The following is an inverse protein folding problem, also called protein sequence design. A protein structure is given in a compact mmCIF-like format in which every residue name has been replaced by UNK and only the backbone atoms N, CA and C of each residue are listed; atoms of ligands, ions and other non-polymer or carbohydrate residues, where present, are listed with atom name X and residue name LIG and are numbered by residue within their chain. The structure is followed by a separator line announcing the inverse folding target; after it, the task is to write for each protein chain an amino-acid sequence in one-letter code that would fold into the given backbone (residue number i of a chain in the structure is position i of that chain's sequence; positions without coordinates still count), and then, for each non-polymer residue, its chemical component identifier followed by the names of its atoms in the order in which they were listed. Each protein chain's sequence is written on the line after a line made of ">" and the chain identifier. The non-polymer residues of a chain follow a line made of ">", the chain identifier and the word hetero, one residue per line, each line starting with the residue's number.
data_IF_073612189533
#
_entry.id   IF_073612189533
#
_cell.length_a   1.000
_cell.length_b   1.000
_cell.length_c   1.000
_cell.angle_alpha   90.00
_cell.angle_beta   90.00
_cell.angle_gamma   90.00
#
_symmetry.space_group_name_H-M   'P 1'
#
loop_
_entity.id
_entity.type
_entity.pdbx_description
1 polymer ?
#
# COMPACT_ATOMS: atom_id res chain seq x y z
N UNK A 1 -7.22 -4.12 29.58
CA UNK A 1 -5.74 -3.62 29.81
C UNK A 1 -5.91 -1.97 29.44
N UNK A 2 -5.30 -1.22 30.26
CA UNK A 2 -5.01 0.28 29.24
C UNK A 2 -3.98 0.13 28.42
N UNK A 3 -3.75 0.36 27.34
CA UNK A 3 -2.97 0.64 26.02
C UNK A 3 -2.26 1.72 26.04
N UNK A 4 -0.78 1.94 26.50
CA UNK A 4 -0.52 3.03 26.36
C UNK A 4 0.69 2.73 24.97
N UNK A 5 0.13 4.24 24.69
CA UNK A 5 1.42 4.33 23.48
C UNK A 5 2.47 5.74 23.64
N UNK A 6 3.47 5.91 22.97
CA UNK A 6 4.03 6.89 22.50
C UNK A 6 4.40 7.33 21.01
N UNK A 7 4.40 8.75 20.86
CA UNK A 7 4.48 9.01 19.23
C UNK A 7 5.59 9.80 19.26
N UNK A 8 6.44 8.78 18.04
CA UNK A 8 7.65 9.00 18.11
C UNK A 8 7.73 10.15 16.83
N UNK A 9 9.00 10.95 16.23
CA UNK A 9 9.45 11.14 15.37
C UNK A 9 8.70 12.65 15.01
N UNK A 10 8.90 13.27 13.66
CA UNK A 10 7.95 15.00 13.36
C UNK A 10 7.75 14.28 12.06
N UNK A 11 6.41 14.36 11.86
CA UNK A 11 5.86 14.62 10.09
C UNK A 11 4.56 15.26 10.22
N UNK A 12 3.99 15.77 9.38
CA UNK A 12 2.97 16.57 9.38
C UNK A 12 1.32 15.57 10.00
N UNK A 13 1.41 14.16 9.44
CA UNK A 13 0.36 13.25 9.77
C UNK A 13 0.03 13.13 11.28
N UNK A 14 1.47 12.94 11.80
CA UNK A 14 1.53 12.70 13.26
C UNK A 14 0.32 12.92 14.24
N UNK A 15 -0.20 13.98 13.97
CA UNK A 15 -1.11 15.12 14.55
C UNK A 15 -2.24 14.54 14.55
N UNK A 16 -2.43 14.06 13.34
CA UNK A 16 -4.13 13.55 12.52
C UNK A 16 -4.29 11.58 13.47
N UNK A 17 -3.08 11.25 13.22
CA UNK A 17 -3.32 9.91 14.17
C UNK A 17 -3.12 10.07 15.71
N UNK A 18 -2.91 11.05 16.26
CA UNK A 18 -3.20 11.64 17.83
C UNK A 18 -4.51 11.61 18.02
N UNK A 19 -5.21 12.41 17.02
CA UNK A 19 -6.52 13.48 17.30
C UNK A 19 -7.29 11.34 17.12
N UNK A 20 -7.24 10.87 16.47
CA UNK A 20 -7.78 10.05 16.18
C UNK A 20 -7.73 8.91 17.39
N UNK A 21 -6.58 8.80 18.33
CA UNK A 21 -6.29 7.72 19.24
C UNK A 21 -7.28 8.27 20.34
N UNK A 22 -7.04 9.90 20.46
CA UNK A 22 -7.66 10.06 21.45
C UNK A 22 -9.27 10.23 21.51
N UNK A 23 -9.58 10.56 20.15
CA UNK A 23 -11.21 10.51 19.76
C UNK A 23 -11.82 8.82 19.87
N UNK A 24 -10.58 8.00 20.14
CA UNK A 24 -11.07 6.33 20.62
C UNK A 24 -10.70 6.01 21.62
N UNK A 25 -10.66 7.03 22.70
CA UNK A 25 -10.35 6.63 24.19
C UNK A 25 -8.73 6.32 24.59
N UNK A 26 -8.12 5.77 23.78
CA UNK A 26 -6.75 5.47 23.64
C UNK A 26 -5.62 6.96 24.49
N UNK A 27 -5.72 6.94 25.48
CA UNK A 27 -4.73 8.00 26.00
C UNK A 27 -2.94 7.73 25.64
N UNK A 28 -2.89 8.62 25.37
CA UNK A 28 -1.16 8.54 25.00
C UNK A 28 -0.50 7.82 26.50
N UNK A 29 0.49 7.35 26.59
CA UNK A 29 1.11 6.77 27.83
C UNK A 29 1.60 7.91 28.42
N UNK A 30 1.76 8.13 29.29
CA UNK A 30 2.77 9.63 30.45
C UNK A 30 3.86 8.93 30.02
N UNK A 31 4.33 10.30 29.77
CA UNK A 31 5.73 10.32 29.14
C UNK A 31 7.00 9.85 30.61
N UNK A 32 6.48 8.99 31.29
CA UNK A 32 7.21 8.26 32.18
C UNK A 32 9.02 8.36 31.27
N UNK A 33 9.84 8.63 32.27
CA UNK A 33 11.32 8.96 31.86
C UNK A 33 12.22 7.87 31.47
N UNK A 34 11.48 6.79 31.14
CA UNK A 34 12.35 5.19 30.16
C UNK A 34 12.72 5.78 28.91
N UNK A 35 14.13 5.90 28.81
CA UNK A 35 14.73 6.16 27.39
C UNK A 35 13.64 5.47 26.39
N UNK A 36 13.82 5.81 25.12
CA UNK A 36 13.34 4.61 24.01
C UNK A 36 14.50 4.25 23.84
N UNK A 37 13.97 2.83 23.28
CA UNK A 37 14.95 1.85 23.10
C UNK A 37 15.01 2.09 21.31
N UNK A 38 13.93 2.70 20.80
CA UNK A 38 14.16 3.07 19.02
C UNK A 38 14.59 4.31 19.03
N UNK A 39 16.07 4.47 17.82
CA UNK A 39 17.12 5.32 17.53
C UNK A 39 15.92 6.88 17.27
N UNK A 40 16.37 7.95 17.28
CA UNK A 40 15.90 9.23 16.88
C UNK A 40 15.78 9.35 15.80
N UNK A 41 14.28 10.03 15.39
CA UNK A 41 14.48 10.08 14.04
C UNK A 41 13.09 9.53 13.35
N UNK A 42 12.95 8.50 14.15
CA UNK A 42 11.93 7.25 13.50
C UNK A 42 10.28 7.79 13.62
N UNK A 43 9.52 7.95 12.74
CA UNK A 43 8.14 8.43 12.64
C UNK A 43 7.23 6.71 12.65
N UNK A 44 6.47 6.88 13.63
CA UNK A 44 5.58 6.27 14.39
C UNK A 44 5.19 6.16 15.44
N UNK A 45 4.36 4.94 15.64
CA UNK A 45 4.07 4.96 17.46
C UNK A 45 5.04 3.48 17.79
N UNK A 46 5.17 4.02 18.75
CA UNK A 46 5.86 2.92 19.92
C UNK A 46 4.84 2.51 21.20
N UNK A 47 4.59 1.44 21.56
CA UNK A 47 3.93 0.70 22.35
C UNK A 47 5.03 -0.63 22.70
N UNK A 48 4.50 -0.98 24.40
CA UNK A 48 5.71 -2.06 24.75
C UNK A 48 5.41 -3.46 23.30
N UNK A 49 7.10 -3.74 23.51
CA UNK A 49 7.31 -4.82 22.36
C UNK A 49 6.85 -4.60 20.96
N UNK A 50 6.23 -3.23 21.02
CA UNK A 50 5.95 -2.93 19.49
C UNK A 50 6.44 -1.52 18.59
N UNK A 51 6.55 -1.79 17.48
CA UNK A 51 6.82 -0.34 16.75
C UNK A 51 5.89 -0.24 15.21
N UNK A 52 4.73 0.69 15.62
CA UNK A 52 4.15 1.01 14.15
C UNK A 52 5.17 1.88 13.72
N UNK A 53 5.28 1.65 12.23
CA UNK A 53 6.32 2.36 11.09
C UNK A 53 4.90 3.39 10.38
N UNK A 54 5.26 3.90 10.21
CA UNK A 54 4.22 5.49 9.77
C UNK A 54 5.16 5.88 8.76
N UNK A 55 6.17 5.78 8.37
CA UNK A 55 7.54 6.62 7.53
C UNK A 55 6.90 6.20 6.23
N UNK A 56 7.09 7.27 5.47
CA UNK A 56 6.92 6.97 3.79
C UNK A 56 7.99 7.46 3.30
N UNK A 57 8.99 6.41 3.84
CA UNK A 57 10.90 6.15 3.14
C UNK A 57 10.67 5.25 2.08
N UNK A 58 11.88 5.12 1.62
CA UNK A 58 12.23 3.73 0.68
C UNK A 58 12.23 2.56 1.38
N UNK A 59 12.16 1.36 0.74
CA UNK A 59 11.94 0.40 1.09
C UNK A 59 13.36 -0.03 1.29
N UNK A 60 14.54 0.55 1.34
CA UNK A 60 15.60 0.00 2.28
C UNK A 60 15.94 0.58 3.20
N UNK A 61 15.07 2.01 4.03
CA UNK A 61 15.13 2.50 5.05
C UNK A 61 14.11 1.38 5.67
N UNK A 62 13.01 0.67 5.07
CA UNK A 62 12.25 -0.01 6.40
C UNK A 62 12.84 -1.12 6.70
N UNK A 63 13.80 -1.45 5.57
CA UNK A 63 14.90 -2.84 5.67
C UNK A 63 15.65 -2.77 6.99
N UNK A 64 16.32 -1.57 7.14
CA UNK A 64 17.45 -0.83 8.30
C UNK A 64 16.56 -1.12 9.46
N UNK A 65 15.04 -0.40 9.49
CA UNK A 65 14.68 -0.38 10.72
C UNK A 65 13.98 -1.90 10.91
N UNK A 66 13.59 -2.60 10.08
CA UNK A 66 13.18 -4.01 10.51
C UNK A 66 14.39 -5.22 11.15
N UNK A 67 15.69 -4.99 10.67
CA UNK A 67 16.81 -5.60 11.51
C UNK A 67 17.27 -4.52 12.28
N UNK A 68 17.15 -3.71 12.54
CA UNK A 68 16.85 -2.87 14.18
C UNK A 68 16.36 -3.46 15.15
N UNK A 69 14.97 -3.46 15.22
CA UNK A 69 13.88 -4.04 15.44
C UNK A 69 14.13 -5.69 16.37
N UNK A 70 14.43 -6.43 14.76
CA UNK A 70 14.58 -8.01 15.38
C UNK A 70 15.57 -7.83 16.24
N UNK A 71 16.87 -7.31 16.54
CA UNK A 71 18.06 -7.42 17.05
C UNK A 71 17.44 -6.69 18.46
N UNK A 72 16.74 -5.74 18.27
CA UNK A 72 16.09 -5.24 19.70
C UNK A 72 15.28 -6.16 20.38
N UNK A 73 14.32 -7.16 19.93
CA UNK A 73 13.14 -8.08 20.01
C UNK A 73 12.40 -7.15 20.36
N UNK A 74 12.10 -6.25 19.24
CA UNK A 74 10.57 -5.59 19.02
C UNK A 74 9.79 -5.71 17.44
N UNK A 75 8.47 -6.24 17.83
CA UNK A 75 7.86 -6.41 16.87
C UNK A 75 7.94 -5.35 15.76
N UNK A 76 8.04 -5.10 14.48
CA UNK A 76 7.74 -4.02 13.83
C UNK A 76 6.38 -4.58 12.77
N UNK A 77 5.23 -3.53 12.86
CA UNK A 77 4.24 -3.18 12.18
C UNK A 77 4.38 -2.15 11.15
N UNK A 78 4.81 -2.92 9.65
CA UNK A 78 4.82 -1.79 8.84
C UNK A 78 3.20 -1.25 8.68
N UNK A 79 3.21 -0.05 8.63
CA UNK A 79 1.96 0.35 8.30
C UNK A 79 1.97 1.48 6.96
N UNK A 80 1.41 1.61 5.66
CA UNK A 80 0.92 2.13 4.67
C UNK A 80 -0.21 2.34 3.88
N UNK A 81 -0.28 3.65 3.37
CA UNK A 81 -1.62 4.37 3.33
C UNK A 81 -1.69 5.54 3.03
N UNK A 82 -2.21 6.78 2.31
CA UNK A 82 -2.61 8.31 2.36
C UNK A 82 -2.96 8.24 3.50
N UNK A 83 -2.22 9.52 4.26
CA UNK A 83 -2.19 10.10 5.24
C UNK A 83 -2.87 10.95 4.57
N UNK A 84 -4.73 11.43 5.18
CA UNK A 84 -5.13 12.37 4.89
C UNK A 84 -5.94 13.38 6.06
N UNK A 85 -5.84 14.38 5.99
CA UNK A 85 -6.64 14.97 7.91
C UNK A 85 -7.63 14.55 7.65
N UNK A 86 -8.76 14.27 7.07
CA UNK A 86 -10.31 13.88 7.86
C UNK A 86 -10.31 12.53 7.93
N UNK A 87 -9.29 11.56 7.87
CA UNK A 87 -8.78 10.33 8.79
C UNK A 87 -8.77 10.90 9.88
N UNK A 88 -8.56 11.63 11.04
CA UNK A 88 -8.40 11.75 12.02
C UNK A 88 -9.81 11.66 12.45
N UNK A 89 -10.88 11.60 12.07
CA UNK A 89 -12.32 11.65 12.49
C UNK A 89 -12.91 10.89 11.92
N UNK A 90 -12.44 10.04 10.86
CA UNK A 90 -13.25 9.00 10.35
C UNK A 90 -12.47 7.87 10.20
N UNK A 91 -11.22 7.83 10.44
CA UNK A 91 -10.25 7.02 10.53
C UNK A 91 -9.69 6.37 9.00
N UNK A 92 -8.42 6.10 9.42
CA UNK A 92 -7.67 5.46 8.17
C UNK A 92 -7.60 4.51 7.44
N UNK A 93 -7.35 4.49 6.25
CA UNK A 93 -7.34 3.52 5.05
C UNK A 93 -6.02 2.63 5.68
N UNK A 94 -5.84 1.45 6.67
CA UNK A 94 -4.49 0.88 7.02
C UNK A 94 -4.43 0.01 5.84
N UNK A 95 -3.51 -0.19 5.38
CA UNK A 95 -2.44 -1.69 5.02
C UNK A 95 -1.22 -1.57 5.75
N UNK A 96 -1.20 -3.63 6.04
CA UNK A 96 -0.67 -3.73 7.30
C UNK A 96 0.27 -4.70 6.88
N UNK A 97 1.43 -4.58 7.03
CA UNK A 97 2.78 -5.42 6.99
C UNK A 97 3.25 -5.99 8.47
N UNK A 98 3.45 -7.25 8.45
CA UNK A 98 3.85 -7.98 9.48
C UNK A 98 2.53 -7.63 10.65
N UNK A 99 1.57 -7.95 10.39
CA UNK A 99 0.42 -8.16 10.86
C UNK A 99 0.33 -8.50 12.36
N UNK A 100 0.35 -7.63 13.86
CA UNK A 100 0.49 -8.19 14.76
C UNK A 100 -0.67 -9.50 15.25
N UNK A 101 0.09 -9.85 16.62
CA UNK A 101 -0.91 -10.74 17.18
C UNK A 101 -2.40 -10.69 17.44
N UNK A 102 -3.19 -10.87 17.14
CA UNK A 102 -4.81 -10.54 18.18
C UNK A 102 -4.65 -10.33 19.88
N UNK A 103 -5.45 -9.38 20.07
CA UNK A 103 -5.29 -8.48 20.98
C UNK A 103 -3.96 -8.06 21.82
N UNK A 104 -3.86 -8.08 20.89
CA UNK A 104 -2.05 -7.41 21.52
C UNK A 104 -2.30 -5.93 21.44
N UNK A 105 -1.50 -4.89 21.81
CA UNK A 105 -1.82 -3.43 22.40
C UNK A 105 -1.25 -3.22 20.90
N UNK A 106 -0.77 -3.21 19.97
CA UNK A 106 -0.22 -3.22 18.43
C UNK A 106 -2.13 -3.31 17.57
N UNK A 107 -2.44 -4.53 17.95
CA UNK A 107 -3.71 -4.39 17.49
C UNK A 107 -4.31 -3.78 17.76
N UNK A 108 -5.08 -3.47 19.16
CA UNK A 108 -6.03 -2.33 19.26
C UNK A 108 -5.59 -1.12 18.80
N UNK A 109 -4.93 -0.41 19.09
CA UNK A 109 -4.27 0.81 17.86
C UNK A 109 -4.67 0.80 16.92
N UNK A 110 -4.73 -0.51 15.82
CA UNK A 110 -4.60 -0.38 14.41
C UNK A 110 -6.23 -0.46 14.50
N UNK A 111 -7.23 -1.31 15.45
CA UNK A 111 -8.65 -0.92 15.06
C UNK A 111 -8.80 0.36 15.53
N UNK A 112 -8.15 1.25 16.58
CA UNK A 112 -8.59 2.40 16.40
C UNK A 112 -8.35 3.52 15.41
N UNK A 113 -7.49 3.18 14.92
CA UNK A 113 -7.29 3.76 14.08
C UNK A 113 -7.35 4.18 12.94
N UNK A 114 -8.33 2.32 12.16
CA UNK A 114 -8.91 2.06 11.02
C UNK A 114 -10.38 2.60 11.51
N UNK A 115 -11.39 3.08 10.27
CA UNK A 115 -12.51 3.50 10.43
C UNK A 115 -13.42 2.47 11.02
N UNK A 116 -13.42 1.46 11.34
CA UNK A 116 -13.87 0.81 12.66
C UNK A 116 -12.87 -0.41 13.13
N UNK A 117 -12.82 -1.08 14.28
CA UNK A 117 -12.44 -1.76 14.59
C UNK A 117 -12.06 -3.25 13.67
N UNK A 118 -11.03 -3.79 13.54
CA UNK A 118 -10.89 -4.93 11.70
C UNK A 118 -11.07 -4.31 10.68
N UNK A 119 -11.10 -3.09 10.76
CA UNK A 119 -11.55 -2.53 9.11
C UNK A 119 -10.42 -2.12 8.80
N UNK A 120 -8.89 -2.82 8.67
CA UNK A 120 -7.85 -2.63 8.06
C UNK A 120 -7.13 -3.64 7.40
N UNK A 121 -6.43 -3.30 6.33
CA UNK A 121 -6.22 -4.90 5.45
C UNK A 121 -4.56 -5.18 6.27
N UNK A 122 -4.75 -6.92 5.92
CA UNK A 122 -3.44 -8.19 6.11
C UNK A 122 -2.87 -7.66 5.06
N UNK A 123 -1.97 -7.22 4.83
CA UNK A 123 -1.05 -7.73 3.43
C UNK A 123 -0.20 -8.70 3.15
N UNK A 124 0.43 -8.99 4.23
CA UNK A 124 1.06 -10.09 4.26
C UNK A 124 2.26 -9.93 4.90
N UNK A 125 4.01 -10.26 5.15
CA UNK A 125 4.61 -10.20 5.59
C UNK A 125 5.08 -8.45 5.30
N UNK A 126 6.33 -8.28 5.84
CA UNK A 126 7.11 -7.01 5.98
C UNK A 126 7.33 -6.55 4.27
N UNK A 127 7.44 -5.16 3.74
CA UNK A 127 7.12 -4.98 2.41
C UNK A 127 5.52 -4.77 1.69
N UNK A 128 5.09 -5.72 2.14
CA UNK A 128 3.63 -6.04 1.76
C UNK A 128 2.67 -5.13 1.37
N UNK A 129 2.83 -4.25 2.55
CA UNK A 129 1.65 -2.76 3.08
C UNK A 129 2.52 -2.15 1.60
N UNK A 130 3.65 -1.66 1.81
CA UNK A 130 3.86 -0.27 0.67
C UNK A 130 3.25 -1.13 -0.55
N UNK A 131 3.91 -2.27 -0.99
CA UNK A 131 3.75 -2.63 -2.50
C UNK A 131 1.89 -2.76 -2.70
N UNK A 132 1.04 -3.05 -1.51
CA UNK A 132 0.06 -3.04 -1.53
C UNK A 132 -1.07 -1.38 -2.06
N UNK A 133 -0.04 -0.05 -1.40
CA UNK A 133 -0.11 1.08 -1.66
C UNK A 133 0.21 1.65 -2.77
N UNK A 134 1.50 1.18 -3.04
CA UNK A 134 1.77 1.29 -4.56
C UNK A 134 0.48 0.79 -5.74
N UNK A 135 0.70 -0.29 -6.16
CA UNK A 135 -0.72 -0.58 -6.58
C UNK A 135 -1.65 -0.34 -6.69
N UNK A 136 -2.43 -0.11 -5.50
CA UNK A 136 -3.73 0.60 -5.55
C UNK A 136 -3.78 2.11 -6.06
N UNK A 137 -2.35 3.29 -5.65
CA UNK A 137 -2.32 4.25 -6.08
C UNK A 137 -2.10 4.44 -7.35
N UNK A 138 -1.75 3.22 -8.08
CA UNK A 138 -1.53 3.53 -9.67
C UNK A 138 -2.96 2.78 -9.85
N UNK A 139 -3.48 1.95 -9.27
CA UNK A 139 -4.72 1.41 -9.83
C UNK A 139 -5.69 3.06 -9.65
N UNK A 140 -5.98 3.47 -8.57
CA UNK A 140 -6.59 5.11 -8.68
C UNK A 140 -6.54 6.06 -9.67
N UNK A 141 -4.66 5.98 -9.65
CA UNK A 141 -4.40 6.79 -10.85
C UNK A 141 -5.64 6.37 -12.30
N UNK A 142 -5.19 5.23 -12.41
CA UNK A 142 -5.63 5.00 -13.90
C UNK A 142 -7.15 5.16 -13.78
N UNK A 143 -7.84 4.94 -12.91
CA UNK A 143 -8.99 4.90 -12.79
C UNK A 143 -9.50 6.70 -13.03
N UNK A 144 -8.52 8.45 -12.20
CA UNK A 144 -9.16 8.96 -12.57
C UNK A 144 -8.57 9.37 -14.12
N UNK A 145 -7.83 8.98 -14.78
CA UNK A 145 -7.28 9.42 -15.91
C UNK A 145 -7.97 9.08 -16.81
N UNK A 146 -8.75 8.25 -16.39
CA UNK A 146 -10.22 7.74 -17.42
C UNK A 146 -11.44 8.24 -16.97
N UNK A 147 -11.43 9.26 -15.78
CA UNK A 147 -12.74 10.01 -16.23
C UNK A 147 -12.69 11.53 -16.84
N UNK A 148 -13.40 11.79 -18.07
CA UNK A 148 -13.86 12.43 -18.81
C UNK A 148 -13.72 13.80 -17.94
N UNK A 149 -13.01 14.94 -18.36
CA UNK A 149 -13.07 16.13 -17.77
C UNK A 149 -14.31 16.91 -17.89
N UNK A 150 -15.12 17.95 -16.45
CA UNK A 150 -16.18 18.51 -16.69
C UNK A 150 -16.60 19.21 -17.48
N UNK A 151 -16.50 19.46 -18.91
CA UNK A 151 -16.83 20.38 -19.80
C UNK A 151 -18.07 20.02 -21.04
N UNK A 152 -18.56 20.51 -21.41
CA UNK A 152 -19.93 20.31 -22.22
C UNK A 152 -19.50 20.49 -23.87
N UNK A 153 -18.45 20.43 -24.25
CA UNK A 153 -18.21 20.58 -26.10
C UNK A 153 -17.27 19.02 -26.18
N UNK A 154 -17.99 18.29 -27.16
CA UNK A 154 -17.57 17.29 -27.93
C UNK A 154 -16.28 17.67 -28.53
N UNK A 155 -15.96 17.81 -27.59
CA UNK A 155 -13.73 17.42 -28.77
C UNK A 155 -13.85 15.64 -28.70
N UNK A 156 -13.24 15.54 -29.68
CA UNK A 156 -12.81 14.36 -29.97
C UNK A 156 -12.05 14.09 -28.98
N UNK A 157 -11.87 13.10 -28.64
CA UNK A 157 -11.45 12.57 -27.36
C UNK A 157 -10.27 12.10 -28.19
N UNK A 158 -8.75 12.14 -27.87
CA UNK A 158 -7.88 11.91 -27.89
C UNK A 158 -7.35 10.23 -27.46
N UNK A 159 -7.89 9.29 -28.09
CA UNK A 159 -8.23 7.88 -26.91
C UNK A 159 -6.57 7.10 -27.57
N UNK A 160 -6.09 7.68 -28.71
CA UNK A 160 -4.89 6.62 -28.36
C UNK A 160 -3.87 7.37 -27.91
N UNK A 161 -3.56 8.68 -27.48
CA UNK A 161 -2.79 9.26 -26.60
C UNK A 161 -3.34 8.64 -24.94
N UNK A 162 -5.12 8.86 -24.83
CA UNK A 162 -5.02 8.26 -23.68
C UNK A 162 -4.83 6.58 -23.64
N UNK A 163 -5.47 5.69 -24.21
CA UNK A 163 -4.74 4.32 -24.53
C UNK A 163 -3.10 3.78 -24.04
N UNK A 164 -2.77 4.66 -24.77
CA UNK A 164 -1.09 4.21 -24.55
C UNK A 164 -0.77 4.75 -23.13
N UNK A 165 -1.19 5.62 -22.48
CA UNK A 165 -0.97 5.89 -21.43
C UNK A 165 -1.36 4.78 -20.05
N UNK A 166 -2.59 4.52 -20.61
CA UNK A 166 -3.11 3.84 -20.13
C UNK A 166 -2.20 2.01 -19.49
N UNK A 167 -1.75 2.19 -21.48
CA UNK A 167 -1.49 0.73 -21.70
C UNK A 167 0.31 1.12 -20.57
N UNK A 168 1.02 1.88 -20.56
CA UNK A 168 2.23 2.19 -19.89
C UNK A 168 2.03 2.00 -18.36
N UNK A 169 0.89 2.48 -17.79
CA UNK A 169 0.33 2.43 -16.12
C UNK A 169 0.74 0.97 -16.21
N UNK A 170 -0.43 0.31 -16.91
CA UNK A 170 -0.31 -1.06 -17.05
C UNK A 170 0.95 -2.73 -17.11
N UNK A 171 1.67 -1.40 -17.77
CA UNK A 171 3.00 -2.45 -17.77
C UNK A 171 3.98 -2.05 -16.78
N UNK A 172 4.07 -0.77 -15.88
CA UNK A 172 4.55 -0.48 -15.05
C UNK A 172 4.05 -1.26 -13.67
N UNK A 173 2.52 -1.05 -13.48
CA UNK A 173 2.11 -2.39 -12.40
C UNK A 173 2.23 -3.36 -12.56
N UNK A 174 2.30 -4.28 -13.70
CA UNK A 174 2.71 -5.47 -13.91
C UNK A 174 4.00 -6.11 -13.48
N UNK A 175 5.29 -4.78 -13.92
CA UNK A 175 6.73 -5.03 -13.76
C UNK A 175 6.53 -4.46 -11.72
N UNK A 176 6.23 -3.60 -11.36
CA UNK A 176 6.23 -3.41 -9.63
C UNK A 176 5.91 -4.95 -9.19
N UNK A 177 4.53 -5.60 -9.92
CA UNK A 177 4.09 -6.70 -9.34
C UNK A 177 5.03 -8.42 -9.74
N UNK A 178 5.73 -8.22 -10.82
CA UNK A 178 6.93 -9.45 -10.71
C UNK A 178 7.71 -8.85 -9.97
N UNK A 179 8.38 -8.00 -9.86
CA UNK A 179 9.17 -7.68 -8.98
C UNK A 179 9.09 -7.61 -7.64
N UNK A 180 8.14 -7.60 -7.15
CA UNK A 180 7.46 -7.96 -5.90
C UNK A 180 7.35 -9.17 -5.56
N UNK A 181 6.91 -10.61 -6.67
CA UNK A 181 6.93 -11.78 -6.81
C UNK A 181 8.54 -12.00 -6.71
N UNK A 182 8.89 -11.50 -7.27
CA UNK A 182 10.50 -12.56 -7.43
C UNK A 182 11.56 -12.06 -6.37
N UNK A 183 11.62 -10.55 -5.75
CA UNK A 183 12.13 -10.12 -4.93
C UNK A 183 11.70 -10.75 -3.42
N UNK A 184 10.54 -10.35 -3.20
CA UNK A 184 9.88 -10.36 -1.74
C UNK A 184 9.76 -11.54 -1.32
N UNK A 185 8.96 -12.40 -2.40
CA UNK A 185 8.23 -13.83 -2.21
C UNK A 185 9.40 -14.91 -3.00
N UNK A 186 9.84 -14.45 -3.81
CA UNK A 186 10.98 -15.70 -4.41
C UNK A 186 10.14 -16.54 -5.25
N UNK A 187 9.21 -15.82 -5.72
CA UNK A 187 8.15 -16.17 -7.11
C UNK A 187 8.85 -16.07 -8.31
N UNK A 188 9.10 -17.10 -9.20
CA UNK A 188 9.09 -16.73 -10.23
C UNK A 188 8.24 -17.57 -11.54
N UNK A 189 7.96 -17.08 -12.54
CA UNK A 189 6.93 -17.71 -13.78
C UNK A 189 7.09 -18.72 -14.14
N UNK A 190 6.46 -20.11 -14.07
CA UNK A 190 4.70 -19.76 -14.22
C UNK A 190 4.66 -19.79 -12.46
N UNK A 191 3.49 -19.12 -12.17
CA UNK A 191 2.92 -18.62 -10.77
C UNK A 191 1.90 -19.62 -10.77
N UNK A 192 2.30 -20.49 -9.65
CA UNK A 192 1.24 -21.99 -9.50
C UNK A 192 -0.05 -21.20 -8.89
N UNK A 193 -1.13 -22.14 -8.70
CA UNK A 193 -2.55 -21.98 -8.06
C UNK A 193 -2.96 -22.93 -7.41
N UNK A 194 -3.38 -23.13 -6.22
CA UNK A 194 -3.28 -21.84 -5.64
C UNK A 194 -1.71 -21.82 -5.13
N UNK A 195 -0.95 -20.72 -4.93
CA UNK A 195 -0.05 -20.14 -4.17
C UNK A 195 0.45 -20.97 -2.93
N UNK A 196 2.12 -21.19 -3.03
CA UNK A 196 2.82 -21.99 -1.34
C UNK A 196 1.74 -21.09 -0.61
N UNK A 197 2.21 -21.52 0.87
CA UNK A 197 1.37 -21.34 2.30
C UNK A 197 2.28 -20.17 2.84
N UNK A 198 3.62 -19.83 2.25
CA UNK A 198 4.68 -19.01 2.91
C UNK A 198 4.13 -17.52 1.67
N UNK A 199 3.71 -17.89 0.74
CA UNK A 199 3.40 -16.75 -0.36
C UNK A 199 1.60 -16.22 -0.57
N UNK A 200 1.14 -16.84 1.22
CA UNK A 200 -0.86 -16.67 0.71
C UNK A 200 -0.87 -16.11 1.72
N UNK A 201 -0.96 -14.75 1.07
CA UNK A 201 -1.51 -13.35 1.45
C UNK A 201 -1.67 -12.59 0.45
N UNK A 202 -2.25 -11.65 1.24
CA UNK A 202 -3.16 -10.34 -0.30
C UNK A 202 -1.78 -9.77 -0.68
N UNK A 203 -0.85 -9.33 -0.33
CA UNK A 203 -0.09 -8.58 -1.61
C UNK A 203 0.26 -9.24 -2.59
N UNK A 204 0.78 -10.90 -2.40
CA UNK A 204 1.08 -11.82 -3.48
C UNK A 204 -0.01 -12.43 -3.98
N UNK A 205 -1.27 -12.75 -3.64
CA UNK A 205 -2.50 -12.88 -4.22
C UNK A 205 -2.46 -11.94 -5.51
N UNK A 206 -2.82 -10.38 -5.34
CA UNK A 206 -3.01 -9.36 -5.96
C UNK A 206 -1.84 -9.27 -6.79
N UNK A 207 -0.08 -8.85 -6.79
CA UNK A 207 0.35 -9.41 -7.54
C UNK A 207 0.62 -10.41 -8.88
N UNK A 208 0.35 -11.65 -8.09
CA UNK A 208 -0.17 -12.71 -9.22
C UNK A 208 -1.18 -11.96 -10.10
N UNK A 209 -2.36 -11.75 -9.56
CA UNK A 209 -3.43 -11.50 -10.16
C UNK A 209 -3.23 -10.11 -11.14
N UNK A 210 -2.87 -8.88 -11.03
CA UNK A 210 -1.96 -7.78 -12.07
C UNK A 210 -1.04 -8.96 -12.79
N UNK A 211 0.12 -9.45 -12.93
CA UNK A 211 0.43 -10.32 -13.52
C UNK A 211 0.42 -11.05 -14.62
N UNK A 212 -0.91 -11.86 -14.03
CA UNK A 212 -1.94 -12.72 -15.04
C UNK A 212 -2.78 -11.91 -16.17
N UNK A 213 -3.22 -10.66 -15.41
CA UNK A 213 -4.54 -10.13 -15.98
C UNK A 213 -3.88 -9.16 -17.16
N UNK A 214 -2.90 -8.12 -16.53
CA UNK A 214 -2.17 -6.87 -17.22
C UNK A 214 -1.46 -7.63 -18.31
N UNK A 215 -1.70 -6.95 -19.83
CA UNK A 215 -0.62 -7.09 -20.76
C UNK A 215 0.55 -6.51 -20.53
N UNK A 216 1.13 -7.77 -21.84
CA UNK A 216 2.47 -6.82 -21.80
C UNK A 216 3.01 -5.68 -22.36
N UNK A 217 3.92 -4.53 -22.42
CA UNK A 217 4.08 -3.56 -23.94
C UNK A 217 4.56 -4.27 -24.88
N UNK A 218 5.18 -5.52 -24.77
CA UNK A 218 5.45 -5.83 -25.98
C UNK A 218 4.35 -6.62 -26.76
N UNK A 219 3.32 -6.36 -26.26
CA UNK A 219 1.78 -7.12 -27.17
C UNK A 219 1.13 -5.81 -27.37
N UNK A 220 1.46 -4.33 -27.36
CA UNK A 220 1.03 -3.59 -28.02
C UNK A 220 0.86 -3.35 -29.45
N UNK A 221 2.02 -3.62 -30.36
CA UNK A 221 2.18 -3.49 -31.67
C UNK A 221 1.67 -4.35 -32.32
N UNK A 222 1.14 -5.73 -31.75
CA UNK A 222 0.53 -6.74 -32.34
C UNK A 222 -1.20 -6.37 -31.91
N UNK A 223 -1.59 -5.93 -30.99
CA UNK A 223 -3.15 -5.29 -30.51
C UNK A 223 -3.25 -4.28 -31.24
N UNK A 224 -2.12 -2.82 -31.87
CA UNK A 224 -2.49 -1.84 -32.62
C UNK A 224 -3.03 -2.69 -34.40
N UNK A 225 -2.14 -3.71 -34.44
CA UNK A 225 -2.39 -4.52 -35.80
C UNK A 225 -3.93 -4.84 -36.05
N UNK A 226 -4.36 -5.65 -34.43
CA UNK A 226 -5.57 -5.71 -34.57
C UNK A 226 -6.90 -5.15 -34.37
N UNK A 227 -6.59 -4.12 -34.46
CA UNK A 227 -7.25 -3.17 -34.09
C UNK A 227 -7.49 -2.18 -35.63
N UNK A 228 -6.21 -1.85 -36.31
CA UNK A 228 -6.32 -1.57 -37.73
C UNK A 228 -7.05 -2.17 -38.95
N UNK A 229 -7.01 -3.77 -38.74
CA UNK A 229 -7.84 -4.41 -39.54
C UNK A 229 -9.27 -5.08 -38.88
N UNK A 230 -9.60 -3.89 -38.02
CA UNK A 230 -10.89 -3.94 -37.72
C UNK A 230 -11.69 -2.59 -38.19
N UNK A 231 -10.69 -1.71 -38.63
CA UNK A 231 -11.36 -0.38 -39.63
C UNK A 231 -11.93 -0.75 -40.58
N UNK A 232 -13.27 -0.36 -41.22
CA UNK A 232 -13.74 -0.55 -42.44
C UNK A 232 -12.98 0.04 -43.32
N UNK A 233 -12.51 -1.15 -44.57
CA UNK A 233 -12.24 -0.18 -45.74
C UNK A 233 -13.39 1.39 -46.06
N UNK A 234 -12.08 2.66 -46.51
CA UNK A 234 -13.01 3.18 -46.69
C UNK A 234 -14.13 2.96 -47.79
N UNK A 235 -14.95 3.58 -47.69
CA UNK A 235 -16.22 3.62 -48.46
C UNK A 235 -15.51 4.16 -50.21
N UNK A 236 -15.23 3.13 -51.12
CA UNK A 236 -15.04 3.29 -52.45
C UNK A 236 -15.53 4.37 -53.18
N UNK A 237 -14.27 5.07 -53.71
CA UNK A 237 -14.29 6.47 -54.90
C UNK A 237 -15.19 5.40 -56.07
#
# INVERSE_FOLDING_TARGET
>A
MAVSYRMRGQAPHLSWFLRRLEAQGLAAGRDHGAPSVLPAGWIGVELEGHWLDLAQDDDQALAERLDYCRQAGIELVELAGEWLPPAAEHGFMLLVGNAPQPDSAAWQVLDALAPQAGCWLRCGPAHSARFCQRAFSALLHACHAALPPPEPLARAMPWETLLQAQWQLADKLRQLSAAYLAERVGLQPPYPSPLPESARHYAANLARGIVLALPHEQDWDAWLQKLAALQPAPPGE
#
